data_IF_555578445914
#
_entry.id   IF_555578445914
#
_cell.length_a   1.000
_cell.length_b   1.000
_cell.length_c   1.000
_cell.angle_alpha   90.00
_cell.angle_beta   90.00
_cell.angle_gamma   90.00
#
_symmetry.space_group_name_H-M   'P 1'
#
loop_
_entity.id
_entity.type
_entity.pdbx_description
1 polymer ?
#
# COMPACT_ATOMS: atom_id res chain seq x y z
N UNK A 1 6.43 -19.89 3.57
CA UNK A 1 6.80 -18.92 4.00
C UNK A 1 8.43 -18.96 3.72
N UNK A 2 8.80 -18.16 2.89
CA UNK A 2 10.13 -18.62 2.30
C UNK A 2 11.35 -17.02 2.82
N UNK A 3 12.47 -17.33 3.52
CA UNK A 3 13.19 -17.31 4.76
C UNK A 3 14.20 -16.65 3.55
N UNK A 4 14.32 -15.68 2.98
CA UNK A 4 15.38 -14.91 1.96
C UNK A 4 16.07 -13.86 2.84
N UNK A 5 16.01 -13.69 4.05
CA UNK A 5 17.23 -12.48 5.06
C UNK A 5 18.52 -12.99 4.42
N UNK A 6 19.02 -14.62 4.48
CA UNK A 6 20.37 -14.94 4.16
C UNK A 6 20.11 -15.71 3.34
N UNK A 7 21.41 -14.66 1.82
CA UNK A 7 21.60 -16.12 0.93
C UNK A 7 22.45 -17.01 1.45
N UNK A 8 23.25 -17.39 1.79
CA UNK A 8 23.85 -18.75 2.70
C UNK A 8 23.06 -19.56 3.07
N UNK A 9 21.45 -19.19 3.50
CA UNK A 9 20.52 -20.30 4.29
C UNK A 9 19.56 -20.25 3.15
N UNK A 10 19.69 -20.39 1.76
CA UNK A 10 18.85 -20.72 1.01
C UNK A 10 18.63 -22.35 0.76
N UNK A 11 17.34 -22.85 0.90
CA UNK A 11 17.46 -24.08 0.67
C UNK A 11 16.36 -24.06 0.28
N UNK A 12 16.03 -24.70 -0.88
CA UNK A 12 14.91 -24.52 -2.07
C UNK A 12 14.43 -26.17 -2.31
N UNK A 13 14.84 -26.97 -1.46
CA UNK A 13 15.07 -28.57 -1.53
C UNK A 13 13.27 -28.69 -1.12
N UNK A 14 12.92 -28.32 -0.42
CA UNK A 14 11.12 -28.59 0.33
C UNK A 14 10.17 -27.22 -0.64
N UNK A 15 10.81 -26.58 -1.44
CA UNK A 15 10.03 -25.78 -2.22
C UNK A 15 9.35 -26.54 -4.02
N UNK A 16 10.58 -26.65 -4.26
CA UNK A 16 10.74 -27.40 -5.57
C UNK A 16 9.73 -28.38 -6.10
N UNK A 17 9.66 -29.60 -4.94
CA UNK A 17 8.63 -30.49 -5.33
C UNK A 17 7.47 -30.05 -4.92
N UNK A 18 7.12 -28.76 -4.29
CA UNK A 18 5.93 -28.26 -4.49
C UNK A 18 5.01 -27.49 -5.87
N UNK A 19 6.21 -27.30 -6.48
CA UNK A 19 6.00 -26.15 -7.30
C UNK A 19 5.58 -27.17 -8.72
N UNK A 20 6.41 -28.36 -8.34
CA UNK A 20 6.50 -29.48 -9.58
C UNK A 20 5.40 -30.62 -9.58
N UNK A 21 4.37 -30.04 -8.32
CA UNK A 21 3.00 -30.64 -8.35
C UNK A 21 1.67 -29.70 -8.42
N UNK A 22 1.86 -28.24 -8.27
CA UNK A 22 0.82 -27.77 -9.53
C UNK A 22 1.60 -25.93 -8.55
N UNK A 23 0.35 -25.59 -9.40
CA UNK A 23 0.21 -23.89 -9.35
C UNK A 23 0.41 -23.67 -7.85
N UNK A 24 1.48 -22.75 -7.64
CA UNK A 24 1.73 -21.91 -6.09
C UNK A 24 1.92 -20.35 -6.00
N UNK A 25 1.16 -19.82 -4.73
CA UNK A 25 1.31 -18.57 -4.10
C UNK A 25 2.66 -18.57 -3.45
N UNK A 26 3.52 -17.71 -3.59
CA UNK A 26 4.94 -17.66 -2.58
C UNK A 26 5.33 -16.61 -1.78
N UNK A 27 5.17 -16.76 -0.26
CA UNK A 27 5.15 -15.74 0.54
C UNK A 27 6.72 -15.89 1.06
N UNK A 28 7.23 -14.06 0.33
CA UNK A 28 8.79 -13.95 0.91
C UNK A 28 8.66 -13.55 2.41
N UNK A 29 9.93 -14.08 3.59
CA UNK A 29 10.47 -13.29 4.58
C UNK A 29 11.65 -12.51 3.97
N UNK A 30 11.92 -11.12 4.03
CA UNK A 30 12.46 -10.42 3.98
C UNK A 30 13.24 -9.75 5.56
N UNK A 31 12.01 -10.14 6.70
CA UNK A 31 12.65 -9.78 7.87
C UNK A 31 12.45 -8.54 8.08
N UNK A 32 11.68 -7.87 6.95
CA UNK A 32 11.26 -6.17 6.97
C UNK A 32 10.24 -5.71 8.47
N UNK A 33 9.67 -7.21 8.51
CA UNK A 33 8.79 -6.99 9.91
C UNK A 33 9.37 -6.92 10.89
N UNK A 34 10.88 -7.13 11.14
CA UNK A 34 11.29 -7.39 12.40
C UNK A 34 11.54 -5.80 12.41
N UNK A 35 11.68 -5.58 14.34
CA UNK A 35 11.85 -4.30 14.42
C UNK A 35 13.01 -4.18 14.82
N UNK A 36 14.17 -5.27 14.83
CA UNK A 36 15.69 -5.00 14.63
C UNK A 36 16.30 -5.19 13.24
N UNK A 37 15.51 -4.71 12.34
CA UNK A 37 15.72 -5.39 10.82
C UNK A 37 16.49 -3.54 10.44
N UNK A 38 17.47 -3.68 10.12
CA UNK A 38 18.42 -2.11 9.62
C UNK A 38 17.12 -2.03 8.30
N UNK A 39 16.40 -1.55 8.32
CA UNK A 39 15.26 -1.57 6.90
C UNK A 39 15.85 0.07 6.75
N UNK A 40 16.56 -0.11 5.76
CA UNK A 40 16.87 1.25 4.27
C UNK A 40 18.43 1.37 4.41
N UNK A 41 19.10 0.48 5.84
CA UNK A 41 20.65 0.23 5.12
C UNK A 41 21.33 -0.76 3.92
N UNK A 42 22.15 0.10 3.33
CA UNK A 42 22.77 -0.15 2.11
C UNK A 42 23.08 -1.51 1.82
N UNK A 43 23.78 -2.24 3.64
CA UNK A 43 24.20 -3.58 3.03
C UNK A 43 22.77 -4.46 3.09
N UNK A 44 22.15 -4.19 4.19
CA UNK A 44 20.68 -4.79 4.51
C UNK A 44 19.92 -4.67 2.63
N UNK A 45 20.19 -4.06 2.04
CA UNK A 45 19.22 -3.84 0.86
C UNK A 45 20.55 -4.92 -0.27
N UNK A 46 21.58 -4.96 0.05
CA UNK A 46 22.45 -5.52 -1.32
C UNK A 46 21.86 -7.07 -0.56
N UNK A 47 22.03 -7.05 0.35
CA UNK A 47 21.80 -9.20 0.56
C UNK A 47 20.48 -9.20 0.60
N UNK A 48 19.20 -8.44 0.34
CA UNK A 48 18.24 -8.61 -0.10
C UNK A 48 18.00 -9.49 -1.79
N UNK A 49 18.56 -7.64 -2.15
CA UNK A 49 18.98 -8.05 -3.52
C UNK A 49 19.77 -9.30 -4.28
N UNK A 50 20.71 -9.74 -3.33
CA UNK A 50 21.50 -11.16 -3.91
C UNK A 50 20.50 -12.15 -3.84
N UNK A 51 19.72 -12.29 -2.42
CA UNK A 51 18.71 -13.62 -1.80
C UNK A 51 17.81 -13.29 -2.91
N UNK A 52 16.90 -12.05 -3.49
CA UNK A 52 16.12 -11.90 -4.65
C UNK A 52 16.29 -12.71 -6.17
N UNK A 53 17.79 -12.28 -5.72
CA UNK A 53 18.70 -12.95 -7.42
C UNK A 53 18.56 -14.07 -7.61
N UNK A 54 19.22 -14.77 -6.18
CA UNK A 54 19.37 -16.00 -6.39
C UNK A 54 18.31 -16.70 -6.03
N UNK A 55 16.72 -16.38 -5.63
CA UNK A 55 15.32 -17.29 -5.35
C UNK A 55 15.12 -16.90 -6.70
N UNK A 56 14.80 -15.86 -7.41
CA UNK A 56 14.67 -15.74 -9.01
C UNK A 56 15.26 -16.95 -10.00
N UNK A 57 16.47 -16.52 -9.85
CA UNK A 57 17.42 -18.02 -11.35
C UNK A 57 17.27 -18.92 -10.70
N UNK A 58 17.10 -19.56 -9.17
CA UNK A 58 16.82 -20.62 -8.95
C UNK A 58 15.41 -21.85 -8.82
N UNK A 59 14.50 -20.53 -9.10
CA UNK A 59 12.93 -20.91 -8.09
C UNK A 59 12.22 -20.16 -9.31
N UNK A 60 11.99 -18.69 -9.46
CA UNK A 60 11.35 -18.24 -10.12
C UNK A 60 11.45 -18.65 -12.11
N UNK A 61 12.69 -18.35 -12.43
CA UNK A 61 13.26 -18.49 -14.25
C UNK A 61 12.69 -19.77 -13.99
N UNK A 62 13.00 -21.19 -13.54
CA UNK A 62 12.70 -22.64 -13.82
C UNK A 62 11.06 -22.69 -13.74
N UNK A 63 10.24 -22.44 -12.86
CA UNK A 63 8.83 -22.96 -12.00
C UNK A 63 8.20 -21.18 -12.42
N UNK A 64 8.21 -20.68 -13.18
CA UNK A 64 7.61 -19.18 -13.27
C UNK A 64 5.78 -19.92 -13.46
N UNK A 65 6.04 -20.58 -14.43
CA UNK A 65 4.31 -21.14 -15.34
C UNK A 65 3.35 -21.91 -13.59
N UNK A 66 4.41 -22.22 -13.10
CA UNK A 66 4.05 -22.52 -11.00
C UNK A 66 3.68 -21.80 -10.56
N UNK A 67 3.89 -20.42 -10.34
CA UNK A 67 3.73 -19.27 -10.03
C UNK A 67 2.55 -18.22 -9.94
N UNK A 68 1.75 -18.89 -9.05
CA UNK A 68 0.19 -17.75 -9.38
C UNK A 68 0.92 -16.28 -8.74
N UNK A 69 1.73 -15.75 -8.07
CA UNK A 69 1.94 -15.00 -7.15
C UNK A 69 2.72 -14.87 -6.38
N UNK A 70 3.37 -13.50 -6.12
CA UNK A 70 4.68 -13.23 -4.93
C UNK A 70 4.03 -12.40 -3.57
N UNK A 71 3.69 -12.94 -2.42
CA UNK A 71 3.48 -11.84 -1.49
C UNK A 71 4.83 -11.44 -1.03
N UNK A 72 5.13 -10.07 -1.36
CA UNK A 72 6.57 -9.38 -0.83
C UNK A 72 7.02 -9.24 0.49
N UNK A 73 5.54 -8.76 1.15
CA UNK A 73 5.38 -8.16 2.67
C UNK A 73 4.27 -8.85 3.05
N UNK A 74 4.33 -9.04 3.94
CA UNK A 74 3.13 -9.35 4.91
C UNK A 74 3.09 -8.78 6.27
N UNK A 75 2.10 -7.51 6.55
CA UNK A 75 2.76 -7.55 8.35
C UNK A 75 2.06 -6.07 8.34
N UNK A 76 2.40 -5.14 9.24
CA UNK A 76 1.95 -3.56 10.19
C UNK A 76 2.32 -2.47 8.79
N UNK A 77 1.61 -1.57 8.53
CA UNK A 77 1.63 -0.84 7.68
C UNK A 77 2.45 0.35 8.21
N UNK A 78 2.55 0.47 9.61
CA UNK A 78 2.84 1.32 10.86
C UNK A 78 4.64 1.38 10.01
N UNK A 79 5.62 2.09 9.39
CA UNK A 79 7.11 2.21 9.32
C UNK A 79 7.64 3.06 10.12
N UNK A 80 6.84 4.30 10.97
CA UNK A 80 7.12 5.38 11.91
C UNK A 80 8.62 4.84 12.43
N UNK A 81 8.77 3.85 13.11
CA UNK A 81 10.15 3.70 13.41
C UNK A 81 11.19 3.71 13.00
N UNK A 82 11.13 3.82 11.32
CA UNK A 82 12.00 3.80 10.45
C UNK A 82 12.99 5.51 10.66
N UNK A 83 12.05 6.35 11.02
CA UNK A 83 12.50 7.85 11.15
C UNK A 83 13.25 8.29 12.58
N UNK A 84 12.75 7.45 13.53
CA UNK A 84 13.40 7.34 14.58
C UNK A 84 15.21 7.17 14.37
N UNK A 85 15.47 6.27 13.26
CA UNK A 85 16.90 5.87 13.26
C UNK A 85 17.73 6.39 12.17
N UNK A 86 17.17 7.40 11.38
CA UNK A 86 17.65 7.88 10.40
C UNK A 86 17.40 9.53 10.07
N UNK A 87 18.63 9.65 10.47
CA UNK A 87 18.67 11.36 10.67
C UNK A 87 17.52 11.98 8.94
N UNK A 88 18.82 11.68 7.89
CA UNK A 88 18.43 12.38 6.73
C UNK A 88 17.01 12.04 6.15
N UNK A 89 16.54 11.10 6.98
CA UNK A 89 14.85 10.45 6.66
C UNK A 89 13.98 11.27 7.50
N UNK A 90 14.44 11.74 8.44
CA UNK A 90 14.43 12.80 9.26
C UNK A 90 13.79 14.17 9.18
N UNK A 91 14.87 14.93 8.52
CA UNK A 91 15.23 15.97 7.31
C UNK A 91 14.29 15.75 6.46
N UNK A 92 13.97 14.97 5.61
CA UNK A 92 12.99 14.57 4.68
C UNK A 92 11.68 14.74 5.28
N UNK A 93 11.57 14.32 5.83
CA UNK A 93 9.82 14.33 6.83
C UNK A 93 9.49 15.53 7.35
N UNK A 94 10.52 16.49 7.75
CA UNK A 94 10.51 17.73 8.73
C UNK A 94 10.53 18.94 7.33
N UNK A 95 11.07 18.47 6.16
CA UNK A 95 10.28 19.05 4.50
C UNK A 95 9.43 18.93 4.09
N UNK A 96 9.14 17.81 4.20
CA UNK A 96 7.67 16.53 4.07
C UNK A 96 6.80 17.60 4.49
N UNK A 97 6.71 17.63 5.79
CA UNK A 97 5.30 18.20 6.86
C UNK A 97 5.02 19.82 6.58
N UNK A 98 6.05 20.87 6.10
CA UNK A 98 6.36 22.42 5.41
C UNK A 98 5.39 21.98 4.43
N UNK A 99 5.99 21.55 3.43
CA UNK A 99 5.59 21.75 2.28
C UNK A 99 4.21 20.94 1.85
N UNK A 100 3.43 20.42 2.68
CA UNK A 100 2.17 19.47 2.90
C UNK A 100 1.26 20.75 3.89
N UNK A 101 1.97 21.66 4.79
CA UNK A 101 0.72 22.15 5.50
C UNK A 101 0.48 21.13 6.40
N UNK A 102 1.18 20.59 6.59
CA UNK A 102 0.64 19.16 7.84
C UNK A 102 0.47 19.51 8.92
N UNK A 103 -0.85 19.33 9.59
CA UNK A 103 -1.13 20.06 11.30
C UNK A 103 -0.67 18.73 12.17
N UNK A 104 -1.27 18.03 11.86
CA UNK A 104 -1.03 16.33 12.46
C UNK A 104 0.41 15.28 11.78
N UNK A 105 1.06 15.50 13.06
CA UNK A 105 2.54 15.14 13.01
C UNK A 105 2.77 14.09 13.10
N UNK A 106 1.58 13.30 13.90
CA UNK A 106 2.23 11.69 14.56
C UNK A 106 1.46 10.62 13.45
N UNK A 107 0.55 11.68 12.64
CA UNK A 107 0.23 10.67 11.64
C UNK A 107 0.81 10.86 10.46
N UNK A 108 1.11 12.24 10.24
CA UNK A 108 1.79 12.54 8.88
C UNK A 108 3.11 11.21 9.14
N UNK A 109 3.79 11.38 10.56
CA UNK A 109 5.02 10.90 10.22
C UNK A 109 4.93 9.07 10.37
N UNK A 110 3.49 8.30 10.34
CA UNK A 110 3.12 6.74 10.26
C UNK A 110 2.83 7.05 8.77
N UNK A 111 2.54 7.79 8.02
CA UNK A 111 2.02 7.80 6.35
C UNK A 111 3.69 7.97 5.88
N UNK A 112 4.23 9.10 6.44
CA UNK A 112 5.63 9.04 5.25
C UNK A 112 6.49 8.04 5.66
N UNK A 113 6.90 7.13 6.51
CA UNK A 113 6.86 5.94 6.92
C UNK A 113 7.08 4.76 6.14
N UNK A 114 5.03 4.85 5.49
CA UNK A 114 4.83 4.13 5.31
C UNK A 114 5.21 4.16 3.25
N UNK A 115 5.19 5.22 3.29
CA UNK A 115 6.04 5.62 1.75
C UNK A 115 7.32 5.12 1.77
N UNK A 116 8.17 5.57 2.47
CA UNK A 116 9.60 5.15 2.44
C UNK A 116 9.62 4.12 2.21
N UNK A 117 8.78 2.89 3.15
CA UNK A 117 8.55 1.45 2.89
C UNK A 117 8.00 1.08 1.79
N UNK A 118 6.96 1.74 1.13
CA UNK A 118 6.91 1.28 -0.28
C UNK A 118 7.96 1.33 -1.36
N UNK A 119 8.38 2.62 -1.27
CA UNK A 119 9.76 2.58 -2.05
C UNK A 119 10.75 1.93 -1.97
N UNK A 120 11.15 1.34 -1.23
CA UNK A 120 11.80 0.13 -0.78
C UNK A 120 11.44 -1.22 -1.28
N UNK A 121 10.06 -1.54 -0.95
CA UNK A 121 9.27 -2.88 -1.59
C UNK A 121 9.14 -2.72 -3.03
N UNK A 122 9.06 -1.72 -3.65
CA UNK A 122 9.39 -1.09 -5.07
C UNK A 122 10.83 -1.46 -5.83
N UNK A 123 11.56 -1.16 -5.08
CA UNK A 123 12.98 -1.72 -5.55
C UNK A 123 13.26 -2.86 -5.49
N UNK A 124 13.12 -3.69 -4.56
CA UNK A 124 12.68 -4.60 -4.43
C UNK A 124 12.26 -5.58 -5.30
N UNK A 125 10.95 -5.34 -5.46
CA UNK A 125 10.14 -5.99 -6.56
C UNK A 125 10.92 -6.19 -7.92
N UNK A 126 11.33 -4.64 -8.15
CA UNK A 126 12.13 -4.53 -9.44
C UNK A 126 13.43 -6.14 -9.68
N UNK A 127 13.57 -6.73 -8.90
CA UNK A 127 14.17 -7.82 -8.95
C UNK A 127 13.86 -9.31 -8.82
N UNK A 128 12.14 -9.19 -9.16
CA UNK A 128 11.36 -9.99 -9.74
C UNK A 128 11.36 -9.88 -10.75
N UNK A 129 10.54 -11.37 -11.39
CA UNK A 129 9.80 -11.54 -12.96
C UNK A 129 8.95 -10.48 -12.89
N UNK A 130 8.51 -9.38 -14.01
CA UNK A 130 7.55 -8.96 -14.42
C UNK A 130 6.27 -9.51 -14.14
N UNK A 131 6.43 -10.90 -15.58
CA UNK A 131 5.06 -11.60 -15.50
C UNK A 131 4.22 -11.86 -14.11
N UNK A 132 5.24 -12.22 -13.04
CA UNK A 132 5.03 -12.73 -11.95
C UNK A 132 3.78 -11.54 -11.36
N UNK A 133 2.50 -11.31 -10.86
CA UNK A 133 2.22 -10.90 -9.95
C UNK A 133 2.65 -10.21 -8.70
N UNK A 134 2.98 -9.47 -8.26
CA UNK A 134 3.80 -9.33 -6.53
C UNK A 134 2.96 -8.01 -6.25
N UNK A 135 2.80 -8.75 -5.09
CA UNK A 135 1.50 -8.30 -3.78
C UNK A 135 1.74 -7.66 -2.67
N UNK A 136 1.39 -6.69 -1.53
CA UNK A 136 1.73 -6.00 -0.67
C UNK A 136 0.28 -6.71 0.61
N UNK A 137 0.99 -7.30 1.43
CA UNK A 137 -0.23 -6.96 2.97
C UNK A 137 -0.11 -6.58 4.27
N UNK A 138 -1.04 -5.35 3.84
CA UNK A 138 -1.21 -4.99 5.25
C UNK A 138 -2.47 -5.36 6.09
N UNK A 139 -1.24 -5.98 7.54
CA UNK A 139 -2.90 -6.81 8.15
C UNK A 139 -3.22 -6.00 9.33
N UNK A 140 -3.01 -4.59 9.62
CA UNK A 140 -3.78 -3.61 10.24
C UNK A 140 -4.82 -2.94 9.51
N UNK A 141 -4.55 -3.18 8.43
CA UNK A 141 -5.22 -2.31 7.42
C UNK A 141 -6.96 -2.14 7.68
N UNK A 142 -7.56 -2.84 8.39
CA UNK A 142 -9.10 -2.57 9.32
C UNK A 142 -8.79 -2.03 10.10
N UNK A 143 -7.78 -2.01 11.39
CA UNK A 143 -7.55 -1.42 12.56
C UNK A 143 -7.15 0.52 12.24
N UNK A 144 -6.36 0.44 11.35
CA UNK A 144 -6.28 1.97 10.81
C UNK A 144 -6.59 1.96 9.37
N UNK A 145 -7.88 2.54 9.00
CA UNK A 145 -8.49 2.64 7.81
C UNK A 145 -7.67 3.51 6.61
N UNK A 146 -7.36 4.60 7.58
CA UNK A 146 -7.18 5.94 6.96
C UNK A 146 -5.68 5.89 6.59
N UNK A 147 -4.20 5.47 7.34
CA UNK A 147 -3.83 4.89 6.71
C UNK A 147 -3.62 3.91 5.04
N UNK A 148 -4.04 3.36 5.01
CA UNK A 148 -4.09 2.19 4.54
C UNK A 148 -4.72 2.60 3.01
N UNK A 149 -5.90 3.41 3.29
CA UNK A 149 -6.75 4.41 1.72
C UNK A 149 -5.39 5.34 1.78
N UNK A 150 -4.45 6.28 2.40
CA UNK A 150 -4.04 6.90 1.86
C UNK A 150 -2.52 6.23 1.28
N UNK A 151 -2.51 5.20 0.88
CA UNK A 151 -1.64 4.50 0.32
C UNK A 151 -2.54 4.15 -1.14
N UNK A 152 -3.43 4.34 -1.39
CA UNK A 152 -4.37 4.61 -2.95
C UNK A 152 -4.28 5.50 -3.57
N UNK A 153 -3.26 6.78 -2.72
CA UNK A 153 -3.25 7.78 -2.92
C UNK A 153 -1.60 8.15 -4.14
N UNK A 154 -1.01 7.41 -3.71
CA UNK A 154 0.14 7.48 -4.55
C UNK A 154 0.50 6.95 -5.79
N UNK A 155 -0.14 8.12 -6.50
CA UNK A 155 0.33 8.31 -7.91
C UNK A 155 1.33 7.27 -9.11
N UNK A 156 2.12 6.43 -8.35
CA UNK A 156 3.04 5.91 -9.28
C UNK A 156 2.23 5.02 -9.69
N UNK A 157 2.56 4.10 -11.17
CA UNK A 157 1.96 3.07 -11.59
C UNK A 157 3.08 1.79 -10.77
N UNK A 158 2.46 1.45 -9.91
CA UNK A 158 3.56 0.38 -8.94
C UNK A 158 3.69 -0.98 -9.48
N UNK A 159 4.49 -1.91 -9.71
CA UNK A 159 4.63 -3.23 -9.83
C UNK A 159 3.95 -3.95 -8.77
N UNK A 160 3.75 -3.66 -7.53
CA UNK A 160 3.08 -3.90 -6.11
C UNK A 160 1.80 -3.59 -6.80
N UNK A 161 0.92 -4.79 -6.32
CA UNK A 161 -0.80 -4.83 -5.86
C UNK A 161 -0.62 -4.83 -4.57
N UNK A 162 -1.17 -3.82 -3.76
CA UNK A 162 -1.45 -3.52 -2.46
C UNK A 162 -2.51 -4.13 -2.24
N UNK A 163 -2.73 -4.91 -1.55
CA UNK A 163 -4.06 -5.94 -0.99
C UNK A 163 -4.68 -4.77 -0.02
N UNK A 164 -5.84 -4.53 -0.01
CA UNK A 164 -6.62 -3.49 0.53
C UNK A 164 -7.90 -3.83 0.64
N UNK A 165 -8.26 -4.25 1.58
CA UNK A 165 -9.28 -4.73 2.52
C UNK A 165 -10.95 -4.38 1.71
N UNK A 166 -10.61 -2.73 1.38
CA UNK A 166 -11.62 -2.09 0.56
C UNK A 166 -11.39 -2.47 -0.99
N UNK A 167 -10.70 -2.56 -1.60
CA UNK A 167 -9.95 -2.75 -3.26
C UNK A 167 -11.44 -3.58 -3.85
N UNK A 168 -11.45 -3.16 -4.87
CA UNK A 168 -12.13 -4.18 -5.95
C UNK A 168 -13.60 -4.95 -5.38
N UNK A 169 -14.21 -4.09 -4.26
CA UNK A 169 -15.72 -4.70 -3.78
C UNK A 169 -17.27 -3.67 -5.31
N UNK A 170 -17.56 -4.45 -5.29
CA UNK A 170 -19.09 -3.83 -5.61
C UNK A 170 -19.94 -3.66 -4.24
N UNK A 171 -19.99 -1.66 -4.86
CA UNK A 171 -20.03 -0.88 -3.56
C UNK A 171 -21.15 0.03 -3.91
N UNK A 172 -22.18 0.46 -3.61
CA UNK A 172 -23.02 1.98 -3.47
C UNK A 172 -22.57 2.97 -3.36
N UNK A 173 -21.69 2.79 -1.94
CA UNK A 173 -20.96 3.71 -1.60
C UNK A 173 -19.51 4.04 -1.72
N UNK A 174 -19.45 5.27 -1.87
CA UNK A 174 -17.91 5.74 -2.50
C UNK A 174 -17.43 6.57 -1.66
N UNK A 175 -16.15 6.15 -1.34
CA UNK A 175 -15.75 7.08 -0.18
C UNK A 175 -14.48 7.81 -0.62
N UNK A 176 -14.69 9.64 -1.35
CA UNK A 176 -13.69 10.18 -1.46
C UNK A 176 -12.66 10.32 -1.09
N UNK A 177 -11.45 9.81 -1.35
CA UNK A 177 -9.81 9.98 -0.88
C UNK A 177 -9.30 11.22 -0.79
N UNK A 178 -9.11 12.54 -0.06
CA UNK A 178 -8.01 13.27 -0.67
C UNK A 178 -6.92 13.04 -1.13
N UNK A 179 -6.04 14.42 -1.30
CA UNK A 179 -4.59 14.03 -2.00
C UNK A 179 -3.95 13.81 -1.20
N UNK A 180 -2.48 12.95 -1.21
CA UNK A 180 -1.78 12.74 -0.39
C UNK A 180 -0.81 13.48 0.89
N UNK A 181 -1.15 13.17 2.10
CA UNK A 181 -0.66 13.86 3.36
C UNK A 181 -2.54 14.97 3.72
N UNK A 182 -3.28 14.97 2.77
CA UNK A 182 -4.23 15.92 3.24
C UNK A 182 -5.64 14.90 4.04
N UNK A 183 -5.17 13.32 4.41
CA UNK A 183 -5.92 12.73 4.67
C UNK A 183 -6.45 12.86 6.43
N UNK A 184 -8.01 13.32 6.59
CA UNK A 184 -8.31 13.46 8.30
C UNK A 184 -8.39 12.33 9.02
N UNK A 185 -7.40 11.76 9.17
CA UNK A 185 -7.33 10.27 9.95
C UNK A 185 -8.07 9.85 10.38
N UNK A 186 -8.24 10.92 12.09
CA UNK A 186 -9.29 10.18 12.82
C UNK A 186 -10.66 10.03 12.02
N UNK A 187 -10.98 10.91 11.49
CA UNK A 187 -12.37 10.77 11.33
C UNK A 187 -12.47 9.66 10.02
N UNK A 188 -11.37 9.52 9.01
CA UNK A 188 -11.64 8.45 8.27
C UNK A 188 -11.86 7.12 8.89
N UNK A 189 -10.93 7.16 9.92
CA UNK A 189 -11.19 5.76 10.80
C UNK A 189 -12.42 5.56 11.28
N UNK A 190 -13.21 6.72 12.21
CA UNK A 190 -14.57 6.82 12.48
C UNK A 190 -15.88 6.10 11.30
N UNK A 191 -15.24 7.32 10.42
CA UNK A 191 -16.37 6.73 8.96
C UNK A 191 -16.32 5.73 8.86
N UNK A 192 -14.96 4.90 8.04
CA UNK A 192 -15.08 3.98 7.82
C UNK A 192 -15.65 2.66 8.58
N UNK A 193 -15.63 2.76 10.12
CA UNK A 193 -15.76 2.00 11.20
C UNK A 193 -17.52 2.24 11.36
N UNK A 194 -18.36 3.15 10.60
CA UNK A 194 -19.63 3.20 10.73
C UNK A 194 -20.14 2.62 9.30
N UNK A 195 -19.39 2.49 8.48
CA UNK A 195 -20.29 1.49 7.35
C UNK A 195 -20.38 0.24 7.58
N UNK A 196 -21.69 0.00 7.24
CA UNK A 196 -22.26 -1.39 7.48
C UNK A 196 -22.20 -2.18 6.01
N UNK A 197 -22.14 -1.74 4.86
CA UNK A 197 -21.79 -2.15 4.01
C UNK A 197 -20.57 -1.56 3.15
N UNK A 198 -19.99 -2.69 2.09
CA UNK A 198 -19.01 -2.09 1.15
C UNK A 198 -18.99 -1.27 0.92
N UNK A 199 -18.24 -0.23 0.75
CA UNK A 199 -17.53 1.16 -0.07
C UNK A 199 -16.53 1.07 -1.13
N UNK A 200 -16.70 2.01 -1.73
CA UNK A 200 -15.40 2.02 -2.68
C UNK A 200 -14.51 3.22 -2.52
N UNK A 201 -13.27 2.79 -1.90
CA UNK A 201 -12.72 3.93 -1.92
C UNK A 201 -12.39 4.95 -3.35
N UNK A 202 -12.12 6.38 -3.48
CA UNK A 202 -12.39 6.71 -4.63
C UNK A 202 -11.23 7.86 -4.91
N UNK A 203 -10.49 8.04 -5.21
CA UNK A 203 -9.33 8.81 -5.05
C UNK A 203 -9.63 10.20 -5.72
N UNK A 204 -10.09 11.38 -5.57
CA UNK A 204 -10.06 12.84 -5.44
C UNK A 204 -9.86 13.20 -7.09
N UNK A 205 -8.83 12.83 -7.89
CA UNK A 205 -8.38 13.10 -9.07
C UNK A 205 -9.01 12.29 -10.09
N UNK A 206 -10.59 11.26 -9.61
CA UNK A 206 -10.56 10.47 -10.49
C UNK A 206 -12.19 9.85 -10.46
N UNK A 207 -12.36 11.09 -9.36
CA UNK A 207 -14.01 10.65 -9.22
C UNK A 207 -15.15 9.99 -10.32
N UNK A 208 -14.95 11.40 -11.24
CA UNK A 208 -15.18 11.18 -12.77
C UNK A 208 -15.44 9.78 -13.73
N UNK A 209 -14.52 9.18 -13.12
CA UNK A 209 -13.76 7.58 -13.99
C UNK A 209 -14.51 6.56 -12.86
N UNK A 210 -14.19 6.87 -11.69
CA UNK A 210 -14.76 5.48 -10.39
C UNK A 210 -16.42 5.87 -10.21
N UNK A 211 -16.68 6.43 -9.90
CA UNK A 211 -18.21 7.26 -9.31
C UNK A 211 -19.24 5.76 -10.25
N UNK A 212 -18.97 5.09 -11.06
CA UNK A 212 -20.05 4.39 -12.04
C UNK A 212 -20.62 3.09 -11.05
N UNK A 213 -22.11 3.02 -10.61
CA UNK A 213 -21.99 2.45 -10.18
C UNK A 213 -22.18 2.87 -8.14
N UNK A 214 -22.04 4.12 -8.12
CA UNK A 214 -22.36 4.75 -7.08
C UNK A 214 -23.30 5.82 -6.74
N UNK A 215 -24.00 5.18 -5.86
CA UNK A 215 -25.73 6.15 -5.49
C UNK A 215 -25.16 6.84 -4.84
N UNK A 216 -24.34 7.25 -3.58
CA UNK A 216 -23.84 7.97 -2.46
C UNK A 216 -21.99 8.35 -2.52
N UNK A 217 -21.72 9.10 -2.17
CA UNK A 217 -20.49 9.60 -2.26
C UNK A 217 -20.31 10.36 -0.64
N UNK A 218 -19.11 9.63 -0.40
CA UNK A 218 -18.75 10.54 0.99
C UNK A 218 -17.69 11.49 1.09
N UNK A 219 -17.66 12.45 1.14
CA UNK A 219 -16.90 13.57 1.22
C UNK A 219 -15.90 14.11 2.18
N UNK A 220 -15.31 14.68 2.31
CA UNK A 220 -14.82 15.50 3.24
C UNK A 220 -14.58 17.37 2.55
N UNK A 221 -15.68 18.11 3.26
CA UNK A 221 -15.57 19.12 2.40
C UNK A 221 -14.94 20.21 2.35
N UNK A 222 -13.38 19.72 4.18
CA UNK A 222 -12.76 21.21 4.03
C UNK A 222 -11.69 20.82 3.25
N UNK A 223 -11.55 19.60 2.61
CA UNK A 223 -10.41 19.55 1.75
C UNK A 223 -10.80 18.96 0.17
N UNK A 224 -11.89 19.47 -0.64
CA UNK A 224 -12.50 19.48 -1.90
C UNK A 224 -11.57 20.50 -2.43
N UNK A 225 -10.90 20.34 -3.28
CA UNK A 225 -10.16 21.52 -4.41
C UNK A 225 -11.45 21.89 -5.22
N UNK A 226 -11.43 23.29 -5.71
CA UNK A 226 -12.43 23.97 -6.93
C UNK A 226 -12.89 22.96 -7.75
N UNK A 227 -12.16 21.93 -8.72
CA UNK A 227 -12.41 21.99 -9.61
C UNK A 227 -13.21 20.21 -8.88
N UNK A 228 -13.28 20.04 -8.45
CA UNK A 228 -13.58 18.56 -7.40
C UNK A 228 -15.12 19.19 -6.85
N UNK A 229 -15.65 20.52 -6.22
CA UNK A 229 -16.73 20.34 -6.48
C UNK A 229 -17.54 20.54 -7.66
N UNK A 230 -16.73 21.01 -8.63
CA UNK A 230 -17.46 20.67 -10.18
C UNK A 230 -17.74 19.11 -10.33
N UNK A 231 -16.56 18.09 -10.22
CA UNK A 231 -17.36 16.74 -10.29
C UNK A 231 -18.26 16.51 -9.66
N UNK A 232 -18.43 16.95 -8.14
CA UNK A 232 -19.13 16.53 -7.91
C UNK A 232 -20.87 16.68 -7.86
N UNK A 233 -20.96 17.74 -8.34
CA UNK A 233 -22.28 18.50 -9.03
C UNK A 233 -22.50 17.76 -10.40
N UNK A 234 -21.59 17.18 -11.11
CA UNK A 234 -22.09 16.41 -11.90
C UNK A 234 -22.31 14.69 -11.46
N UNK A 235 -22.13 14.65 -10.20
CA UNK A 235 -22.56 13.27 -9.62
C UNK A 235 -23.86 13.91 -9.32
N UNK A 236 -24.24 14.69 -8.80
CA UNK A 236 -25.79 14.91 -8.01
C UNK A 236 -26.84 14.94 -9.52
N UNK A 237 -25.92 15.90 -10.64
CA UNK A 237 -27.15 15.90 -12.04
C UNK A 237 -27.09 14.51 -12.18
N UNK A 238 -26.43 13.52 -12.42
CA UNK A 238 -26.44 12.24 -12.77
C UNK A 238 -27.65 11.02 -11.44
N UNK A 239 -27.74 11.82 -10.39
CA UNK A 239 -28.88 11.03 -9.46
C UNK A 239 -28.29 10.45 -8.30
N UNK A 240 -26.92 10.47 -8.08
CA UNK A 240 -26.22 10.65 -7.20
C UNK A 240 -26.43 11.14 -6.15
N UNK A 241 -26.17 10.79 -4.48
CA UNK A 241 -26.39 11.28 -3.37
C UNK A 241 -24.98 12.36 -2.90
N UNK A 242 -24.78 13.05 -2.43
CA UNK A 242 -23.55 13.31 -1.54
C UNK A 242 -23.70 13.63 -0.06
N UNK A 243 -23.07 13.07 0.72
CA UNK A 243 -23.07 12.87 1.93
C UNK A 243 -21.78 13.69 2.87
N UNK A 244 -21.63 14.91 3.42
CA UNK A 244 -20.74 15.53 3.53
C UNK A 244 -20.37 15.54 5.27
N UNK A 245 -19.13 14.88 5.22
CA UNK A 245 -19.11 14.61 7.20
C UNK A 245 -18.10 15.76 7.51
N UNK A 246 -18.78 16.45 8.76
CA UNK A 246 -17.68 17.38 9.47
C UNK A 246 -17.02 17.12 10.63
#
# INVERSE_FOLDING_TARGET
>A
MIDLREVSLLDFSTLIPKLENGPLSLTLDLGIRYPFTRFLDARTFATLELSLRTFTGAVLEPYKDHVTGITLYQGSSDFSYVLEKNVALQERFESWIVLYSLSDIHHARTAFGFRIALEYLEKLSSFLPYDIPVKVVFTDAEKRPSFALETLTCDAPSPLSIVHPYAGREATIGLVIPPLGQMPYEETDRIVASFTVPFRPIREVLINQMWHGIDELVIFPSMMQGETLRMLRGFEAAGGCITSMF
#
